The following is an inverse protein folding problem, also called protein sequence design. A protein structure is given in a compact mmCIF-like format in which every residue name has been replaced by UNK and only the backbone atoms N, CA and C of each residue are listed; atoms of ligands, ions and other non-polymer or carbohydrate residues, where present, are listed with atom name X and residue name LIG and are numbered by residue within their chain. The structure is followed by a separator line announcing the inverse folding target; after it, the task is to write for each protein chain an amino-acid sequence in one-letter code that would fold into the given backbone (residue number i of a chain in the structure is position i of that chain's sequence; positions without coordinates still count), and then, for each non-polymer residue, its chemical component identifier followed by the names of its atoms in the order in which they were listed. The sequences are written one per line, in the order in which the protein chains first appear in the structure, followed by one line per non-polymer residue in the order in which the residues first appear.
data_IF_807580301396
#
_entry.id   IF_807580301396
#
_cell.length_a   1.000
_cell.length_b   1.000
_cell.length_c   1.000
_cell.angle_alpha   90.00
_cell.angle_beta   90.00
_cell.angle_gamma   90.00
#
_symmetry.space_group_name_H-M   'P 1'
#
loop_
_entity.id
_entity.type
_entity.pdbx_description
1 polymer ?
#
# COMPACT_ATOMS: atom_id res chain seq x y z
N UNK A 1 -1.34 -8.43 5.43
CA UNK A 1 -0.97 -8.68 4.29
C UNK A 1 -1.11 -9.78 4.02
N UNK A 2 -1.62 -10.22 3.02
CA UNK A 2 -2.00 -11.27 1.78
C UNK A 2 -1.27 -11.73 1.27
N UNK A 3 -0.49 -11.36 -0.01
CA UNK A 3 -0.08 -11.64 -0.64
C UNK A 3 1.24 -10.37 -1.46
N UNK A 4 2.46 -10.72 -2.35
CA UNK A 4 2.94 -10.16 -3.16
C UNK A 4 2.67 -10.41 -4.56
N UNK A 5 2.12 -9.55 -5.25
CA UNK A 5 2.16 -9.73 -6.70
C UNK A 5 3.06 -8.17 -7.53
N UNK A 6 3.46 -8.78 -9.13
CA UNK A 6 3.86 -8.40 -9.61
C UNK A 6 3.06 -7.27 -10.50
N UNK A 7 3.46 -5.74 -10.98
CA UNK A 7 2.80 -5.14 -11.15
C UNK A 7 2.10 -4.94 -12.60
N UNK A 8 2.28 -6.48 -13.12
CA UNK A 8 1.68 -7.04 -14.60
C UNK A 8 0.17 -6.97 -14.72
N UNK A 9 0.04 -5.67 -15.75
CA UNK A 9 -1.39 -5.40 -15.96
C UNK A 9 -2.38 -4.30 -14.71
N UNK A 10 -1.26 -3.35 -14.08
CA UNK A 10 -1.50 -2.19 -13.47
C UNK A 10 -2.04 -1.37 -14.89
N UNK A 11 -3.33 -0.61 -14.69
CA UNK A 11 -4.19 -0.41 -15.38
C UNK A 11 -4.35 1.79 -14.68
N UNK A 12 -3.77 2.46 -15.36
CA UNK A 12 -4.41 3.68 -14.32
C UNK A 12 -6.02 3.59 -14.53
N UNK A 13 -6.24 4.85 -14.26
CA UNK A 13 -7.83 5.04 -14.17
C UNK A 13 -7.93 6.48 -14.50
N UNK A 14 -8.12 6.72 -15.34
CA UNK A 14 -8.89 7.98 -15.96
C UNK A 14 -9.10 9.33 -14.77
N UNK A 15 -8.74 10.52 -14.36
CA UNK A 15 -9.23 11.02 -13.49
C UNK A 15 -9.38 10.77 -12.47
N UNK A 16 -8.44 9.81 -12.16
CA UNK A 16 -7.87 9.43 -10.41
C UNK A 16 -6.73 10.25 -9.59
N UNK A 17 -7.06 10.14 -8.24
CA UNK A 17 -6.33 11.01 -7.60
C UNK A 17 -5.22 10.53 -7.73
N UNK A 18 -3.64 11.33 -7.53
CA UNK A 18 -2.28 10.97 -7.75
C UNK A 18 -1.96 9.81 -6.93
N UNK A 19 -2.74 9.40 -5.48
CA UNK A 19 -2.57 8.54 -5.08
C UNK A 19 -2.97 7.35 -5.52
N UNK A 20 -3.94 7.06 -6.41
CA UNK A 20 -4.44 6.24 -6.96
C UNK A 20 -3.00 5.57 -8.12
N UNK A 21 -2.32 5.07 -8.30
CA UNK A 21 -1.66 3.78 -8.97
C UNK A 21 -2.33 3.54 -10.28
N UNK A 22 -3.63 3.02 -9.89
CA UNK A 22 -4.36 2.80 -10.77
C UNK A 22 -5.43 1.19 -10.26
N UNK A 23 -5.34 0.19 -11.39
CA UNK A 23 -6.30 -1.01 -10.78
C UNK A 23 -5.68 -2.21 -11.26
N UNK A 24 -5.48 -2.73 -10.66
CA UNK A 24 -5.14 -4.36 -11.24
C UNK A 24 -6.31 -5.69 -11.32
N UNK A 25 -6.17 -6.96 -11.99
CA UNK A 25 -6.74 -7.74 -11.77
C UNK A 25 -6.22 -8.81 -11.08
N UNK A 26 -6.56 -9.11 -9.76
CA UNK A 26 -6.12 -10.65 -9.01
C UNK A 26 -7.29 -11.68 -9.14
N UNK A 27 -6.79 -12.57 -9.45
CA UNK A 27 -7.46 -14.06 -9.81
C UNK A 27 -9.46 -13.62 -9.68
N UNK A 28 -9.81 -12.41 -10.82
CA UNK A 28 -10.99 -12.67 -11.37
C UNK A 28 -11.59 -11.07 -9.92
N UNK A 29 -10.77 -10.78 -9.01
CA UNK A 29 -10.61 -9.18 -8.66
C UNK A 29 -10.19 -7.94 -9.06
N UNK A 30 -11.12 -7.54 -9.24
CA UNK A 30 -10.67 -6.00 -9.26
C UNK A 30 -9.57 -5.54 -8.13
N UNK A 31 -8.49 -4.87 -7.84
CA UNK A 31 -8.26 -4.58 -6.82
C UNK A 31 -7.71 -2.84 -7.12
N UNK A 32 -8.13 -2.05 -6.29
CA UNK A 32 -7.54 -0.77 -6.22
C UNK A 32 -5.72 -0.48 -5.75
N UNK A 33 -5.56 -0.43 -6.60
CA UNK A 33 -3.52 0.05 -5.99
C UNK A 33 -3.33 1.76 -5.49
N UNK A 34 -2.91 1.91 -4.75
CA UNK A 34 -2.35 2.88 -4.26
C UNK A 34 -1.08 2.92 -4.07
N UNK A 35 -0.34 4.20 -4.17
CA UNK A 35 0.53 4.49 -4.70
C UNK A 35 1.40 5.07 -3.03
N UNK A 36 2.53 3.99 -2.62
CA UNK A 36 2.77 4.37 -1.07
C UNK A 36 3.79 5.67 -0.96
N UNK A 37 4.63 6.12 -2.15
CA UNK A 37 5.20 7.44 -2.32
C UNK A 37 4.23 8.61 -2.41
N UNK A 38 2.93 8.13 -3.43
CA UNK A 38 2.50 9.22 -3.26
C UNK A 38 1.31 9.55 -2.15
N UNK A 39 1.17 8.42 -1.53
CA UNK A 39 0.61 8.96 -0.23
C UNK A 39 1.28 9.31 0.79
N UNK A 40 2.89 9.21 0.83
CA UNK A 40 3.69 9.87 1.84
C UNK A 40 4.00 11.52 1.41
N UNK A 41 3.93 11.60 0.05
CA UNK A 41 4.45 12.81 -0.37
C UNK A 41 3.71 13.39 -1.10
N UNK A 42 2.25 13.59 -1.41
CA UNK A 42 1.28 13.52 -2.55
C UNK A 42 2.05 13.67 -4.04
N UNK A 43 3.62 12.74 -4.23
CA UNK A 43 4.16 13.07 -5.91
C UNK A 43 4.28 11.65 -5.81
N UNK A 44 3.46 10.36 -7.06
CA UNK A 44 3.84 9.57 -7.71
C UNK A 44 5.32 9.00 -7.76
N UNK A 45 5.54 7.67 -7.65
CA UNK A 45 7.08 7.28 -8.18
C UNK A 45 6.81 6.75 -9.47
N UNK A 46 8.11 6.42 -10.06
CA UNK A 46 8.13 5.76 -11.42
C UNK A 46 7.37 4.13 -11.06
N UNK A 47 7.54 3.80 -12.38
CA UNK A 47 6.73 2.64 -12.23
C UNK A 47 6.76 1.66 -11.23
N UNK A 48 5.78 0.79 -10.47
CA UNK A 48 6.69 0.44 -9.53
C UNK A 48 7.31 -1.31 -9.40
N UNK A 49 7.71 -1.46 -9.00
CA UNK A 49 8.77 -3.10 -8.74
C UNK A 49 7.38 -3.87 -8.11
N UNK A 50 6.49 -4.04 -7.33
CA UNK A 50 5.86 -4.81 -6.57
C UNK A 50 4.86 -4.29 -6.08
N UNK A 51 3.54 -4.99 -6.20
CA UNK A 51 2.31 -4.29 -5.39
C UNK A 51 1.45 -5.81 -4.37
N UNK A 52 1.95 -5.13 -3.22
CA UNK A 52 1.65 -6.02 -1.72
C UNK A 52 -0.32 -5.15 -1.43
N UNK A 53 -0.86 -6.60 -1.19
CA UNK A 53 -1.77 -6.80 -1.10
C UNK A 53 -2.33 -6.90 0.49
N UNK A 54 -3.72 -6.12 0.66
CA UNK A 54 -3.67 -5.50 2.05
C UNK A 54 -5.16 -6.16 1.92
N UNK A 55 -5.50 -6.34 3.40
CA UNK A 55 -7.09 -6.15 3.47
C UNK A 55 -7.76 -5.12 4.49
N UNK A 56 -8.42 -4.87 3.93
CA UNK A 56 -9.32 -3.72 4.62
C UNK A 56 -10.78 -3.70 4.81
N UNK A 57 -10.88 -4.32 6.12
CA UNK A 57 -12.31 -4.80 6.23
C UNK A 57 -12.72 -6.15 5.18
N UNK A 58 -14.21 -5.50 4.68
CA UNK A 58 -14.23 -6.92 3.93
C UNK A 58 -13.63 -6.52 2.02
N UNK A 59 -12.66 -5.41 1.85
CA UNK A 59 -12.31 -4.89 0.47
C UNK A 59 -10.67 -5.03 0.62
N UNK A 60 -10.24 -5.79 -0.53
CA UNK A 60 -8.58 -5.71 -1.00
C UNK A 60 -7.97 -4.50 -1.51
N UNK A 61 -7.11 -3.94 -0.97
CA UNK A 61 -6.05 -3.48 -1.92
C UNK A 61 -5.14 -3.51 -1.86
N UNK A 62 -4.21 -2.88 -3.26
CA UNK A 62 -3.16 -3.07 -3.53
C UNK A 62 -2.22 -1.56 -3.18
N UNK A 63 -1.04 -2.31 -2.14
CA UNK A 63 -0.16 -1.13 -2.02
C UNK A 63 1.30 -0.86 -3.13
N UNK A 64 1.01 -0.23 -4.42
CA UNK A 64 2.23 -0.27 -4.78
C UNK A 64 3.36 0.09 -3.99
N UNK A 65 4.97 -0.91 -4.68
CA UNK A 65 6.05 -0.16 -3.95
C UNK A 65 6.70 -0.39 -4.63
N UNK A 66 8.40 -0.47 -4.33
CA UNK A 66 9.25 -0.57 -5.11
C UNK A 66 9.84 -2.10 -4.82
N UNK A 67 10.47 -2.18 -3.54
CA UNK A 67 10.89 -3.55 -4.04
C UNK A 67 10.25 -3.97 -2.37
N UNK A 68 10.22 -5.60 -2.30
CA UNK A 68 9.79 -6.23 -1.08
C UNK A 68 11.35 -7.38 -1.09
N UNK A 69 11.64 -6.34 0.47
CA UNK A 69 13.01 -7.49 0.69
C UNK A 69 12.91 -8.54 1.20
N UNK A 70 12.00 -8.21 2.27
CA UNK A 70 11.76 -9.80 3.16
C UNK A 70 10.39 -9.33 4.23
N UNK A 71 9.97 -10.70 4.49
CA UNK A 71 8.89 -10.91 4.91
C UNK A 71 9.47 -11.38 6.87
N UNK A 72 8.93 -10.86 7.22
CA UNK A 72 8.96 -11.34 8.87
C UNK A 72 7.40 -11.32 9.52
N UNK A 73 7.40 -12.39 10.65
CA UNK A 73 6.49 -12.67 11.22
C UNK A 73 6.60 -12.28 12.40
N UNK A 74 5.86 -10.66 13.24
CA UNK A 74 5.95 -10.05 14.11
C UNK A 74 5.04 -9.91 15.27
N UNK A 75 5.54 -10.12 16.75
CA UNK A 75 4.59 -10.31 17.45
C UNK A 75 3.92 -8.48 17.66
N UNK A 76 2.99 -8.33 18.52
CA UNK A 76 2.66 -7.06 18.55
C UNK A 76 2.76 -5.69 19.22
N UNK A 77 4.03 -6.66 20.17
CA UNK A 77 4.75 -5.54 20.90
C UNK A 77 5.90 -4.73 19.91
N UNK A 78 6.89 -5.81 18.65
CA UNK A 78 7.63 -5.14 17.59
C UNK A 78 6.66 -4.60 16.89
N UNK A 79 5.54 -4.25 16.69
CA UNK A 79 5.35 -3.00 16.04
C UNK A 79 4.88 -1.61 16.13
N UNK A 80 4.95 -1.64 17.69
CA UNK A 80 4.97 -0.29 18.89
C UNK A 80 5.93 1.08 17.56
N UNK A 81 6.02 2.13 17.33
CA UNK A 81 6.61 3.47 17.21
C UNK A 81 8.00 2.92 18.07
N UNK A 82 9.07 2.86 16.84
CA UNK A 82 10.42 2.40 17.82
C UNK A 82 10.64 0.85 17.73
N UNK A 83 9.98 0.10 16.97
CA UNK A 83 10.92 -1.38 17.36
C UNK A 83 11.99 -1.36 15.74
N UNK A 84 11.76 -0.54 14.92
CA UNK A 84 12.83 -0.39 14.13
C UNK A 84 14.47 -0.63 14.63
N UNK A 85 15.00 -0.03 15.95
CA UNK A 85 15.74 -0.64 16.44
C UNK A 85 15.81 -2.04 17.04
N UNK A 86 14.66 -3.19 17.10
CA UNK A 86 14.85 -4.56 17.45
C UNK A 86 15.42 -5.26 16.07
N UNK A 87 15.03 -4.40 14.78
CA UNK A 87 15.19 -5.32 13.49
C UNK A 87 16.67 -4.89 13.13
N UNK A 88 17.54 -4.49 13.79
CA UNK A 88 19.09 -4.06 13.35
C UNK A 88 19.10 -3.29 11.88
N UNK A 89 18.15 -2.41 11.63
CA UNK A 89 17.77 -1.48 10.41
C UNK A 89 18.09 -0.40 10.80
N UNK A 90 18.90 0.41 10.54
CA UNK A 90 19.57 1.96 10.65
C UNK A 90 18.03 2.48 9.77
N UNK A 91 17.78 3.91 10.26
CA UNK A 91 16.78 4.71 9.19
C UNK A 91 15.50 4.08 9.13
N UNK A 92 15.07 2.77 9.51
CA UNK A 92 13.57 2.37 9.16
C UNK A 92 12.21 2.93 10.29
N UNK A 93 12.00 3.66 9.46
CA UNK A 93 10.43 4.60 10.33
C UNK A 93 9.13 2.98 10.01
N UNK A 94 8.95 2.45 11.26
CA UNK A 94 7.38 1.37 10.63
C UNK A 94 6.42 2.49 10.05
N UNK A 95 5.45 1.68 9.96
CA UNK A 95 4.28 2.31 9.07
C UNK A 95 3.05 1.05 8.53
N UNK A 96 2.16 1.49 9.60
CA UNK A 96 0.71 0.91 9.57
C UNK A 96 0.21 1.35 7.96
N UNK A 97 0.72 0.12 7.13
CA UNK A 97 -0.11 0.55 5.90
C UNK A 97 -1.55 0.40 5.81
N UNK A 98 -2.38 -0.35 6.54
CA UNK A 98 -3.31 -0.68 6.33
C UNK A 98 -4.30 1.02 6.85
N UNK A 99 -3.94 1.58 8.42
CA UNK A 99 -3.94 2.54 8.58
C UNK A 99 -3.67 4.11 8.10
N UNK A 100 -2.78 4.49 6.77
CA UNK A 100 -2.09 4.58 5.78
C UNK A 100 -3.19 5.25 4.91
N UNK A 101 -3.45 3.79 4.33
CA UNK A 101 -5.02 3.64 3.63
C UNK A 101 -5.84 4.08 3.86
N UNK A 102 -6.26 3.99 4.70
CA UNK A 102 -7.84 3.59 5.40
C UNK A 102 -7.75 5.96 5.77
N UNK A 103 -7.20 6.41 6.09
CA UNK A 103 -6.97 7.88 6.23
C UNK A 103 -7.34 8.48 4.47
N UNK A 104 -6.72 8.07 3.58
CA UNK A 104 -7.17 8.68 2.56
C UNK A 104 -8.30 8.03 1.66
N UNK A 105 -9.17 6.64 1.91
CA UNK A 105 -10.41 6.17 1.29
C UNK A 105 -11.42 7.20 2.34
N UNK A 106 -11.53 7.36 3.32
CA UNK A 106 -12.25 7.84 3.71
C UNK A 106 -12.65 9.08 3.50
N UNK A 107 -11.39 9.97 2.92
CA UNK A 107 -11.42 11.17 2.30
C UNK A 107 -11.86 11.37 0.84
N UNK A 108 -11.93 9.88 0.04
CA UNK A 108 -12.59 9.99 -1.41
C UNK A 108 -13.83 9.86 -1.07
N UNK A 109 -14.15 8.46 -0.33
CA UNK A 109 -16.05 8.36 -0.35
C UNK A 109 -17.06 9.73 0.44
N UNK A 110 -15.99 10.88 0.75
CA UNK A 110 -17.23 12.06 1.17
C UNK A 110 -17.10 12.90 0.19
N UNK A 111 -16.17 12.96 -0.87
CA UNK A 111 -16.05 13.78 -1.76
C UNK A 111 -16.88 13.18 -2.73
N UNK A 112 -17.24 11.85 -3.01
CA UNK A 112 -18.41 11.72 -4.17
C UNK A 112 -19.89 11.81 -3.56
N UNK A 113 -19.70 12.64 -2.50
CA UNK A 113 -21.35 13.14 -1.73
C UNK A 113 -21.85 14.61 -2.35
#
# INVERSE_FOLDING_TARGET
MREVVRPVGLRPVPGAPSIQAGIVNVRGAIVTVLDLQALRTGVRAVTPGSIVLLSYGTRMLGLAVDAVHDVRVMDDEAKAPGAGAALDLPDVMPLDAVALCARHMHSVEERER
#
